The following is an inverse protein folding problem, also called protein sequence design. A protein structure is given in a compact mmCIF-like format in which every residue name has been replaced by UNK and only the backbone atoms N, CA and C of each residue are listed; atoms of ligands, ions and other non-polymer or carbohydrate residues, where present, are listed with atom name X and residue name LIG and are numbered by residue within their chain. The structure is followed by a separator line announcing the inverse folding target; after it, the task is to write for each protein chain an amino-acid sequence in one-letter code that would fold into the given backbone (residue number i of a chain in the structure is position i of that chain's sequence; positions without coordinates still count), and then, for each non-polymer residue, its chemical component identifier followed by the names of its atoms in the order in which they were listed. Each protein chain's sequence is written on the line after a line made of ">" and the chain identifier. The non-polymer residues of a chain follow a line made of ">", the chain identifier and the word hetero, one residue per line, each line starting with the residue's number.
data_IF_834581999197
#
_entry.id   IF_834581999197
#
_cell.length_a   1.000
_cell.length_b   1.000
_cell.length_c   1.000
_cell.angle_alpha   90.00
_cell.angle_beta   90.00
_cell.angle_gamma   90.00
#
_symmetry.space_group_name_H-M   'P 1'
#
loop_
_entity.id
_entity.type
_entity.pdbx_description
1 polymer ?
#
# COMPACT_ATOMS: atom_id res chain seq x y z
N UNK A 1 8.48 7.68 -0.25
CA UNK A 1 7.92 6.77 -1.04
C UNK A 1 8.47 5.43 -1.32
N UNK A 2 9.56 4.94 -0.83
CA UNK A 2 10.15 3.63 -0.73
C UNK A 2 9.14 3.57 0.49
N UNK A 3 9.70 3.85 2.08
CA UNK A 3 8.98 3.80 2.99
C UNK A 3 7.31 3.19 2.89
N UNK A 4 6.62 3.75 2.30
CA UNK A 4 4.95 3.62 1.91
C UNK A 4 4.99 2.35 0.66
N UNK A 5 5.76 1.91 -0.14
CA UNK A 5 5.61 0.33 -0.54
C UNK A 5 5.85 -0.74 0.38
N UNK A 6 6.27 -0.73 1.13
CA UNK A 6 6.59 -1.16 1.90
C UNK A 6 5.28 -1.65 3.12
N UNK A 7 4.84 -0.18 3.25
CA UNK A 7 3.48 -0.42 4.04
C UNK A 7 2.34 -0.87 3.31
N UNK A 8 2.70 -1.24 1.67
CA UNK A 8 1.86 -1.63 0.94
C UNK A 8 2.01 -2.69 0.49
N UNK A 9 2.92 -3.20 0.91
CA UNK A 9 3.22 -4.89 0.82
C UNK A 9 4.34 -5.13 -0.28
N UNK A 10 4.74 -4.34 -0.88
CA UNK A 10 5.64 -4.74 -2.31
C UNK A 10 7.14 -5.62 -1.63
N UNK A 11 7.02 -6.67 -2.75
CA UNK A 11 8.47 -7.22 -2.50
C UNK A 11 9.30 -6.77 -3.34
N UNK A 12 11.03 -7.54 -3.29
CA UNK A 12 12.05 -7.36 -4.15
C UNK A 12 12.32 -5.88 -4.58
N UNK A 13 11.50 -4.81 -3.57
CA UNK A 13 11.65 -3.46 -3.61
C UNK A 13 13.32 -3.08 -3.87
N UNK A 14 13.50 -2.14 -4.33
CA UNK A 14 15.25 -1.77 -4.37
C UNK A 14 15.45 -0.33 -5.16
N UNK A 15 16.07 0.20 -4.24
CA UNK A 15 16.58 1.92 -4.86
C UNK A 15 17.42 2.29 -5.33
N UNK A 16 17.19 2.73 -6.61
CA UNK A 16 17.74 2.75 -8.01
C UNK A 16 18.65 4.28 -7.79
N UNK A 17 19.64 4.67 -7.62
CA UNK A 17 19.89 6.43 -7.80
C UNK A 17 20.53 7.30 -6.71
N UNK A 18 21.13 6.42 -5.56
CA UNK A 18 21.73 7.18 -4.55
C UNK A 18 22.60 8.09 -4.85
N UNK A 19 23.45 7.38 -5.95
CA UNK A 19 24.68 8.10 -6.28
C UNK A 19 24.79 9.16 -7.55
N UNK A 20 23.13 9.39 -8.20
CA UNK A 20 23.28 10.35 -8.94
C UNK A 20 23.18 11.94 -9.05
N UNK A 21 23.74 12.69 -9.94
CA UNK A 21 23.71 14.34 -9.21
C UNK A 21 22.28 14.71 -9.39
N UNK A 22 21.68 13.83 -10.29
CA UNK A 22 20.12 14.45 -9.96
C UNK A 22 19.60 13.27 -8.98
N UNK A 23 18.99 13.96 -8.04
CA UNK A 23 17.91 13.34 -6.76
C UNK A 23 16.92 12.79 -7.08
N UNK A 24 16.97 12.35 -7.97
CA UNK A 24 15.59 11.70 -8.23
C UNK A 24 15.89 10.40 -7.85
N UNK A 25 14.55 10.23 -7.10
CA UNK A 25 15.10 8.40 -6.27
C UNK A 25 14.18 7.33 -7.23
N UNK A 26 14.64 6.50 -7.80
CA UNK A 26 13.56 5.62 -8.26
C UNK A 26 13.65 4.51 -8.07
N UNK A 27 12.45 3.81 -7.64
CA UNK A 27 12.31 3.03 -7.05
C UNK A 27 11.63 1.58 -8.00
N UNK A 28 12.03 0.28 -7.63
CA UNK A 28 11.75 -0.70 -8.46
C UNK A 28 11.01 -1.87 -7.43
N UNK A 29 10.21 -2.59 -7.77
CA UNK A 29 9.47 -3.45 -7.04
C UNK A 29 8.57 -4.33 -7.62
N UNK A 30 8.41 -5.49 -7.02
CA UNK A 30 7.43 -6.28 -6.95
C UNK A 30 6.02 -5.93 -6.43
N UNK A 31 5.36 -5.95 -7.35
CA UNK A 31 3.59 -5.93 -7.03
C UNK A 31 2.93 -7.56 -6.34
N UNK A 32 2.46 -7.76 -5.59
CA UNK A 32 2.02 -9.41 -5.54
C UNK A 32 0.51 -9.34 -5.83
N UNK A 33 0.06 -9.78 -6.20
CA UNK A 33 -1.49 -10.31 -6.06
C UNK A 33 -1.86 -12.03 -6.08
N UNK A 34 -3.35 -12.04 -5.37
CA UNK A 34 -3.67 -13.49 -5.12
C UNK A 34 -4.14 -13.68 -6.35
N UNK A 35 -4.94 -12.81 -7.27
CA UNK A 35 -5.35 -13.59 -8.38
C UNK A 35 -5.00 -13.38 -9.44
N UNK A 36 -3.79 -12.69 -10.07
CA UNK A 36 -3.02 -12.47 -11.29
C UNK A 36 -1.76 -12.47 -11.16
N UNK A 37 -1.01 -12.63 -12.10
CA UNK A 37 0.54 -12.72 -12.01
C UNK A 37 0.62 -11.58 -11.21
N UNK A 38 2.33 -11.72 -10.33
CA UNK A 38 3.04 -10.18 -9.85
C UNK A 38 3.26 -9.48 -11.03
N UNK A 39 2.94 -8.34 -10.79
CA UNK A 39 3.86 -6.98 -11.50
C UNK A 39 4.87 -6.47 -11.09
N UNK A 40 6.19 -6.30 -11.93
CA UNK A 40 7.40 -5.88 -11.74
C UNK A 40 6.87 -4.37 -12.35
N UNK A 41 7.06 -3.65 -11.45
CA UNK A 41 6.85 -1.87 -11.58
C UNK A 41 8.06 -1.22 -11.13
N UNK A 42 8.30 -0.09 -12.24
CA UNK A 42 8.96 0.72 -12.21
C UNK A 42 8.21 2.16 -11.50
N UNK A 43 8.62 2.64 -10.62
CA UNK A 43 8.00 3.61 -10.00
C UNK A 43 9.31 4.98 -9.81
N UNK A 44 8.98 5.85 -10.40
CA UNK A 44 10.32 7.16 -11.05
C UNK A 44 8.94 8.76 -10.24
N UNK A 45 9.83 8.82 -8.91
CA UNK A 45 9.72 9.99 -8.35
C UNK A 45 10.08 11.16 -9.04
N UNK A 46 9.21 12.21 -9.78
CA UNK A 46 9.25 13.04 -10.14
C UNK A 46 9.27 14.06 -9.70
N UNK A 47 9.78 14.86 -8.98
CA UNK A 47 10.43 15.85 -7.85
C UNK A 47 10.88 17.31 -9.08
N UNK A 48 9.62 17.38 -9.48
CA UNK A 48 9.45 18.58 -10.35
C UNK A 48 8.21 19.26 -10.37
N UNK A 49 7.78 20.35 -10.92
CA UNK A 49 7.02 21.30 -10.46
C UNK A 49 6.10 20.65 -11.51
N UNK A 50 6.19 20.43 -13.06
CA UNK A 50 5.58 19.35 -13.72
C UNK A 50 6.31 18.63 -14.31
N UNK A 51 5.62 17.25 -14.71
CA UNK A 51 5.57 15.82 -15.60
C UNK A 51 5.63 16.34 -16.91
N UNK A 52 6.68 16.58 -17.75
CA UNK A 52 7.39 16.79 -19.15
C UNK A 52 6.89 15.55 -19.42
N UNK A 53 6.52 15.97 -20.91
CA UNK A 53 6.38 14.16 -22.01
C UNK A 53 7.49 13.97 -22.27
N UNK A 54 8.52 14.84 -22.62
CA UNK A 54 9.96 14.48 -23.20
C UNK A 54 10.40 13.36 -21.57
N UNK A 55 10.29 13.99 -20.21
CA UNK A 55 10.91 13.62 -19.26
C UNK A 55 10.27 11.83 -19.26
N UNK A 56 9.16 11.40 -19.21
CA UNK A 56 8.11 10.82 -19.02
C UNK A 56 8.51 9.24 -20.48
N UNK A 57 8.85 10.15 -21.60
CA UNK A 57 9.44 8.98 -22.95
C UNK A 57 10.58 8.88 -22.52
N UNK A 58 11.79 9.48 -22.26
CA UNK A 58 12.82 9.15 -21.92
C UNK A 58 13.32 8.22 -20.45
N UNK A 59 12.53 8.34 -19.61
CA UNK A 59 12.39 7.47 -18.30
C UNK A 59 11.50 6.09 -18.61
N UNK A 60 10.40 6.30 -19.29
CA UNK A 60 10.17 4.82 -19.87
C UNK A 60 11.08 3.79 -20.56
N UNK A 61 11.62 4.90 -21.78
CA UNK A 61 12.49 4.13 -22.63
C UNK A 61 13.71 3.38 -21.98
N UNK A 62 14.15 4.21 -20.84
CA UNK A 62 15.83 4.06 -20.10
C UNK A 62 15.01 3.00 -19.13
N UNK A 63 14.14 2.58 -18.47
CA UNK A 63 13.62 1.36 -18.00
C UNK A 63 12.68 0.33 -18.57
N UNK A 64 12.50 0.29 -19.70
CA UNK A 64 12.41 -0.72 -20.81
C UNK A 64 13.70 -1.38 -21.75
N UNK A 65 14.97 -0.53 -21.16
CA UNK A 65 16.25 -1.12 -22.10
C UNK A 65 17.14 -1.53 -20.81
N UNK A 66 16.60 -1.27 -19.86
CA UNK A 66 17.15 -1.90 -18.69
C UNK A 66 18.03 -3.50 -18.53
N UNK A 67 19.04 -3.75 -18.29
CA UNK A 67 19.42 -4.95 -18.08
C UNK A 67 18.59 -6.02 -17.57
N UNK A 68 17.76 -5.32 -16.60
CA UNK A 68 16.94 -6.06 -15.56
C UNK A 68 15.51 -6.48 -16.28
N UNK A 69 15.63 -6.06 -18.25
CA UNK A 69 14.33 -6.29 -18.63
C UNK A 69 13.15 -5.60 -18.66
N UNK A 70 12.31 -5.82 -19.42
CA UNK A 70 10.93 -4.66 -19.63
C UNK A 70 9.95 -5.11 -18.36
N UNK A 71 9.72 -3.76 -17.60
CA UNK A 71 8.32 -3.86 -16.71
C UNK A 71 7.06 -4.23 -17.31
N UNK A 72 6.83 -4.84 -15.99
CA UNK A 72 5.02 -4.67 -16.22
C UNK A 72 4.48 -3.99 -16.22
N UNK A 73 4.64 -2.99 -15.24
CA UNK A 73 4.18 -1.63 -14.91
C UNK A 73 5.23 -0.25 -14.75
N UNK A 74 4.66 0.53 -15.06
CA UNK A 74 5.30 1.96 -14.91
C UNK A 74 4.69 3.07 -14.54
N UNK A 75 4.92 3.61 -13.24
CA UNK A 75 4.67 4.73 -11.89
C UNK A 75 5.17 5.08 -12.20
N UNK A 76 4.69 7.01 -12.20
CA UNK A 76 4.95 8.48 -11.90
C UNK A 76 4.15 9.10 -10.66
N UNK A 77 5.11 9.25 -9.77
CA UNK A 77 4.86 9.79 -8.64
C UNK A 77 5.35 11.30 -8.63
N UNK A 78 4.31 12.28 -9.06
CA UNK A 78 4.93 13.68 -9.03
C UNK A 78 4.26 14.62 -8.24
N UNK A 79 4.86 15.59 -7.95
CA UNK A 79 4.92 16.90 -6.71
C UNK A 79 3.86 17.64 -7.52
N UNK A 80 3.72 18.17 -8.56
CA UNK A 80 2.25 18.43 -9.28
C UNK A 80 1.92 18.17 -9.75
N UNK A 81 0.78 18.80 -9.83
CA UNK A 81 -0.57 18.16 -10.34
C UNK A 81 -0.44 18.12 -12.32
N UNK A 82 -1.03 17.51 -12.70
CA UNK A 82 -0.71 16.32 -14.19
C UNK A 82 -2.31 16.79 -14.72
N UNK A 83 -2.45 17.19 -16.10
CA UNK A 83 -3.44 17.17 -16.58
C UNK A 83 -4.11 15.85 -17.14
N UNK A 84 -5.03 15.72 -17.63
CA UNK A 84 -5.97 14.40 -18.50
C UNK A 84 -5.09 14.41 -19.41
N UNK A 85 -4.65 15.85 -20.31
CA UNK A 85 -4.08 15.49 -21.67
C UNK A 85 -3.25 15.02 -21.30
N UNK A 86 -2.25 15.36 -20.78
CA UNK A 86 -0.58 14.75 -19.89
C UNK A 86 -0.53 12.96 -19.77
N UNK A 87 -1.50 12.86 -18.99
CA UNK A 87 -1.78 11.96 -18.49
C UNK A 87 -1.91 10.93 -20.23
N UNK A 88 -3.05 11.09 -20.66
CA UNK A 88 -3.33 10.56 -22.24
C UNK A 88 -1.70 10.17 -22.94
N UNK A 89 -1.71 11.43 -22.80
CA UNK A 89 0.30 11.57 -23.90
C UNK A 89 0.81 10.47 -23.33
N UNK A 90 0.82 10.15 -21.89
CA UNK A 90 2.27 9.68 -21.22
C UNK A 90 1.83 7.63 -21.73
N UNK A 91 0.53 7.97 -21.44
CA UNK A 91 0.14 6.70 -21.33
C UNK A 91 -0.11 5.76 -22.94
N UNK A 92 -0.19 6.75 -23.93
CA UNK A 92 0.31 6.77 -25.72
C UNK A 92 1.73 6.43 -26.05
N UNK A 93 2.41 6.82 -25.05
CA UNK A 93 3.78 6.43 -25.13
C UNK A 93 4.47 5.37 -24.81
N UNK A 94 3.93 5.09 -23.54
CA UNK A 94 4.19 4.10 -22.97
C UNK A 94 3.74 2.59 -23.48
N UNK A 95 2.60 3.06 -24.33
CA UNK A 95 1.51 1.68 -25.40
C UNK A 95 2.67 1.63 -26.52
N UNK A 96 3.37 2.61 -27.03
CA UNK A 96 4.36 2.26 -28.03
C UNK A 96 5.97 1.92 -27.23
N UNK A 97 5.98 2.11 -26.14
CA UNK A 97 6.95 1.14 -26.16
C UNK A 97 6.97 -0.05 -25.45
N UNK A 98 5.60 -0.79 -25.16
CA UNK A 98 4.82 -1.75 -25.13
C UNK A 98 4.47 -1.86 -23.61
N UNK A 99 4.93 -0.97 -22.70
CA UNK A 99 4.61 -1.11 -21.10
C UNK A 99 2.86 -0.94 -20.72
N UNK A 100 2.60 -2.31 -20.31
CA UNK A 100 1.31 -2.49 -20.81
C UNK A 100 0.19 -1.61 -19.65
N UNK A 101 1.15 -0.76 -18.57
CA UNK A 101 0.12 -0.93 -17.53
C UNK A 101 1.07 1.05 -16.91
N UNK A 102 0.00 1.90 -16.86
CA UNK A 102 0.96 3.01 -16.57
C UNK A 102 -0.14 3.86 -15.65
N UNK A 103 0.44 4.49 -14.32
CA UNK A 103 -0.22 4.60 -13.33
C UNK A 103 0.37 5.97 -13.36
N UNK A 104 -0.30 7.20 -13.00
CA UNK A 104 0.12 8.48 -12.99
C UNK A 104 -0.60 9.05 -11.42
N UNK A 105 0.71 9.34 -10.50
CA UNK A 105 0.05 10.14 -9.33
C UNK A 105 0.45 11.76 -9.30
N UNK A 106 -0.26 12.66 -8.97
CA UNK A 106 -0.38 13.86 -8.73
C UNK A 106 0.22 13.83 -7.44
N UNK A 107 0.80 14.84 -6.91
CA UNK A 107 1.22 15.12 -5.29
C UNK A 107 0.16 14.74 -4.52
N UNK A 108 -1.31 15.58 -4.85
CA UNK A 108 -2.95 15.58 -4.13
C UNK A 108 -3.30 14.06 -3.90
N UNK A 109 -3.09 13.19 -5.12
CA UNK A 109 -3.59 11.72 -5.01
C UNK A 109 -2.52 10.57 -4.36
N UNK A 110 -1.65 11.15 -4.42
CA UNK A 110 -0.57 10.31 -3.36
C UNK A 110 -0.68 10.88 -1.88
N UNK A 111 -0.79 12.01 -1.48
CA UNK A 111 -1.17 12.22 -0.13
C UNK A 111 -2.64 11.85 0.40
N UNK A 112 -3.44 11.53 -0.63
CA UNK A 112 -4.59 10.76 -0.29
C UNK A 112 -4.40 9.63 -0.30
N UNK A 113 -3.42 8.54 -0.86
CA UNK A 113 -3.43 7.61 -1.02
C UNK A 113 -1.90 7.55 0.50
N UNK A 114 -1.40 7.99 1.11
CA UNK A 114 -0.91 8.41 2.40
C UNK A 114 -1.74 8.14 3.93
N UNK A 115 -2.37 8.77 3.38
CA UNK A 115 -3.98 9.26 4.32
C UNK A 115 -4.53 7.70 4.21
N UNK A 116 -4.61 7.27 3.77
CA UNK A 116 -5.56 5.92 3.58
C UNK A 116 -4.91 4.71 4.21
N UNK A 117 -3.55 4.35 3.77
CA UNK A 117 -2.46 3.58 4.14
C UNK A 117 -1.52 3.40 5.08
N UNK A 118 -0.74 4.59 5.35
CA UNK A 118 0.47 5.48 5.73
C UNK A 118 -0.03 6.51 6.59
N UNK A 119 -0.44 6.69 7.41
CA UNK A 119 -1.09 8.37 7.96
C UNK A 119 -0.11 8.49 8.53
N UNK A 120 0.66 7.53 9.35
CA UNK A 120 2.19 7.81 10.27
C UNK A 120 3.24 8.31 9.07
N UNK A 121 3.21 7.84 8.23
CA UNK A 121 4.24 8.48 7.24
C UNK A 121 4.10 10.24 7.24
N UNK A 122 2.52 10.66 6.98
CA UNK A 122 2.15 11.80 6.44
C UNK A 122 2.19 12.76 8.05
N UNK A 123 2.00 12.13 9.22
CA UNK A 123 2.42 12.71 9.97
C UNK A 123 3.49 13.60 10.71
N UNK A 124 4.84 12.17 10.28
CA UNK A 124 6.27 12.35 10.44
C UNK A 124 6.90 13.67 9.88
N UNK A 125 5.82 13.52 8.66
CA UNK A 125 6.46 14.53 7.46
C UNK A 125 5.91 16.35 7.89
N UNK A 126 4.79 15.86 8.54
CA UNK A 126 4.32 17.24 9.04
C UNK A 126 5.20 17.50 10.24
N UNK A 127 5.44 16.82 11.02
CA UNK A 127 6.10 17.29 12.10
C UNK A 127 7.62 17.35 12.21
N UNK A 128 7.98 17.20 10.61
CA UNK A 128 9.05 17.68 10.20
C UNK A 128 10.50 16.23 10.93
N UNK A 129 9.96 15.21 11.37
CA UNK A 129 10.68 14.12 12.18
C UNK A 129 11.91 13.67 10.90
N UNK A 130 12.56 13.63 10.60
CA UNK A 130 13.85 12.78 9.24
C UNK A 130 13.47 11.57 9.13
N UNK A 131 13.60 10.85 8.09
CA UNK A 131 13.14 9.95 7.43
C UNK A 131 14.51 9.47 7.75
N UNK A 132 14.67 8.08 7.69
CA UNK A 132 16.07 7.25 7.25
C UNK A 132 16.29 7.60 5.89
N UNK A 133 17.43 7.47 6.00
CA UNK A 133 18.26 7.66 4.37
C UNK A 133 18.42 6.76 3.85
N UNK A 134 18.90 5.86 4.35
CA UNK A 134 19.00 4.49 3.59
C UNK A 134 17.71 3.36 3.65
N UNK A 135 18.15 2.62 2.25
CA UNK A 135 16.98 1.54 2.51
C UNK A 135 17.06 0.34 3.30
N UNK A 136 18.00 0.25 4.10
CA UNK A 136 18.17 -0.73 5.06
C UNK A 136 17.73 -0.09 6.61
N UNK A 137 17.62 1.08 6.77
CA UNK A 137 17.47 1.99 8.00
C UNK A 137 15.88 1.99 7.37
N UNK A 138 15.49 2.67 6.02
CA UNK A 138 13.97 2.10 6.31
C UNK A 138 13.16 0.92 5.92
N UNK A 139 14.05 0.20 5.68
CA UNK A 139 13.06 -1.31 6.49
C UNK A 139 13.10 -1.59 7.74
N UNK A 140 13.79 -1.43 8.19
CA UNK A 140 14.19 -1.62 10.05
C UNK A 140 12.85 -0.76 10.74
N UNK A 141 12.58 0.25 9.95
CA UNK A 141 11.63 1.44 10.49
C UNK A 141 10.47 0.90 9.94
N UNK A 142 10.24 0.44 8.91
CA UNK A 142 8.73 0.03 9.22
C UNK A 142 8.77 -1.52 9.38
N UNK A 143 9.49 -2.01 9.74
CA UNK A 143 9.57 -3.56 10.62
C UNK A 143 9.14 -3.38 12.28
N UNK A 144 9.46 -2.04 12.53
CA UNK A 144 9.43 -1.44 13.83
C UNK A 144 7.92 -1.42 13.90
N UNK A 145 7.18 -1.06 12.44
CA UNK A 145 5.46 -0.90 13.11
C UNK A 145 4.54 -2.07 13.12
N UNK A 146 5.42 -3.36 12.96
CA UNK A 146 4.48 -4.36 12.98
C UNK A 146 4.62 -5.51 14.03
N UNK A 147 4.81 -4.89 15.10
CA UNK A 147 4.88 -5.50 16.67
C UNK A 147 3.22 -5.68 16.79
N UNK A 148 2.69 -6.75 15.72
CA UNK A 148 1.54 -7.45 16.16
C UNK A 148 2.53 -9.08 15.67
N UNK A 149 2.89 -10.02 16.45
CA UNK A 149 3.39 -11.44 15.70
C UNK A 149 1.70 -11.67 15.37
N UNK A 150 2.14 -13.05 14.49
CA UNK A 150 1.18 -13.30 13.83
C UNK A 150 -0.17 -14.24 14.64
N UNK A 151 0.46 -14.69 15.86
CA UNK A 151 -0.48 -14.85 16.77
C UNK A 151 -1.26 -13.88 17.64
N UNK A 152 -0.58 -12.77 18.15
CA UNK A 152 -1.40 -11.63 18.37
C UNK A 152 -2.32 -11.19 17.31
N UNK A 153 -2.01 -10.91 15.68
CA UNK A 153 -2.55 -10.96 14.69
C UNK A 153 -4.09 -12.04 14.92
N UNK A 154 -3.89 -12.97 14.68
CA UNK A 154 -5.08 -14.01 14.86
C UNK A 154 -5.64 -13.82 15.89
N UNK A 155 -5.30 -13.77 17.37
CA UNK A 155 -5.63 -13.25 18.45
C UNK A 155 -7.08 -12.35 18.08
N UNK A 156 -6.49 -10.77 17.59
CA UNK A 156 -7.34 -9.61 17.06
C UNK A 156 -8.24 -10.15 15.91
N UNK A 157 -7.84 -10.87 15.12
CA UNK A 157 -9.16 -11.38 14.16
C UNK A 157 -10.00 -11.89 14.53
N UNK A 158 -9.48 -12.80 15.74
CA UNK A 158 -10.44 -13.81 16.37
C UNK A 158 -11.10 -12.78 17.11
N UNK A 159 -11.00 -12.18 17.92
CA UNK A 159 -11.71 -11.17 18.60
C UNK A 159 -13.12 -10.43 17.92
N UNK A 160 -12.10 -9.94 16.70
CA UNK A 160 -13.94 -9.65 15.79
C UNK A 160 -14.75 -10.39 15.50
N UNK A 161 -14.60 -11.74 16.03
CA UNK A 161 -15.75 -12.99 15.78
C UNK A 161 -16.32 -13.05 17.04
N UNK A 162 -15.28 -12.88 17.67
CA UNK A 162 -15.87 -13.20 19.56
C UNK A 162 -17.31 -12.94 19.88
N UNK A 163 -18.34 -13.39 19.43
CA UNK A 163 -19.65 -12.34 19.49
C UNK A 163 -20.95 -13.71 19.82
N UNK A 164 -21.72 -13.30 21.36
CA UNK A 164 -22.69 -14.57 21.16
C UNK A 164 -23.34 -14.92 19.98
N UNK A 165 -23.63 -14.09 19.47
CA UNK A 165 -24.95 -14.10 18.31
C UNK A 165 -23.96 -14.89 17.33
N UNK A 166 -22.75 -15.24 16.72
CA UNK A 166 -22.00 -16.11 15.86
C UNK A 166 -21.92 -17.73 17.10
N UNK A 167 -22.34 -17.55 18.17
CA UNK A 167 -21.89 -18.85 19.00
C UNK A 167 -23.63 -19.55 19.45
N UNK A 168 -24.67 -18.82 18.91
CA UNK A 168 -25.83 -19.56 19.65
C UNK A 168 -26.19 -19.98 18.16
N UNK A 169 -26.79 -21.38 18.19
CA UNK A 169 -27.71 -22.03 17.55
C UNK A 169 -29.05 -20.99 16.94
N UNK A 170 -29.07 -21.70 15.29
CA UNK A 170 -30.52 -21.02 15.08
C UNK A 170 -31.89 -20.89 15.55
N UNK A 171 -32.19 -22.20 15.90
CA UNK A 171 -32.73 -22.86 16.49
C UNK A 171 -33.10 -22.76 18.37
N UNK A 172 -32.54 -22.28 18.83
CA UNK A 172 -32.59 -21.63 20.04
C UNK A 172 -32.46 -19.84 20.69
N UNK A 173 -32.83 -19.12 20.07
CA UNK A 173 -33.32 -17.95 20.56
C UNK A 173 -32.34 -17.21 19.68
N UNK A 174 -31.91 -17.77 18.12
CA UNK A 174 -31.40 -16.54 17.34
C UNK A 174 -32.19 -15.20 17.02
N UNK A 175 -32.01 -14.57 17.46
CA UNK A 175 -32.40 -12.65 17.38
C UNK A 175 -31.65 -12.39 16.24
N UNK A 176 -32.16 -12.34 14.68
CA UNK A 176 -31.77 -12.08 13.27
C UNK A 176 -31.13 -10.71 13.33
N UNK A 177 -32.25 -9.90 14.00
CA UNK A 177 -31.33 -8.04 13.95
C UNK A 177 -30.39 -8.63 15.03
N UNK A 178 -29.67 -9.38 15.78
CA UNK A 178 -28.89 -9.20 16.69
C UNK A 178 -27.58 -9.85 16.22
N UNK A 179 -27.83 -11.13 15.04
CA UNK A 179 -26.79 -11.65 14.23
C UNK A 179 -26.32 -10.80 13.20
N UNK A 180 -27.26 -9.74 12.79
CA UNK A 180 -26.90 -9.10 11.46
C UNK A 180 -26.09 -8.05 11.69
N UNK A 181 -26.53 -7.51 13.15
CA UNK A 181 -25.72 -6.44 13.95
C UNK A 181 -24.12 -6.97 14.52
N UNK A 182 -23.97 -8.04 14.63
CA UNK A 182 -22.81 -8.98 15.15
C UNK A 182 -21.88 -8.88 13.52
N UNK A 183 -22.58 -9.16 12.08
CA UNK A 183 -22.22 -8.76 11.41
C UNK A 183 -21.76 -7.50 11.15
N UNK A 184 -22.50 -6.82 11.64
CA UNK A 184 -21.83 -5.13 11.14
C UNK A 184 -21.15 -4.69 11.82
N UNK A 185 -20.75 -4.59 12.91
CA UNK A 185 -20.15 -4.88 13.66
C UNK A 185 -18.42 -4.91 13.42
N UNK A 186 -18.31 -6.45 13.31
CA UNK A 186 -17.57 -7.11 13.05
C UNK A 186 -16.65 -6.67 11.77
N UNK A 187 -17.57 -6.11 10.74
CA UNK A 187 -17.02 -5.23 9.49
C UNK A 187 -16.73 -4.09 9.71
N UNK A 188 -17.23 -3.16 11.05
CA UNK A 188 -16.48 -2.35 11.13
C UNK A 188 -15.49 -2.07 12.06
N UNK A 189 -15.17 -3.78 12.67
CA UNK A 189 -13.96 -3.60 13.88
C UNK A 189 -12.80 -3.83 12.90
N UNK A 190 -13.16 -4.33 11.90
CA UNK A 190 -11.91 -4.94 10.57
C UNK A 190 -11.88 -3.70 9.53
N UNK A 191 -12.17 -2.84 9.03
CA UNK A 191 -12.48 -1.54 8.65
C UNK A 191 -11.94 -0.14 9.36
N UNK A 192 -11.99 -0.20 10.49
CA UNK A 192 -11.88 0.82 11.30
C UNK A 192 -10.77 0.65 12.69
N UNK A 193 -10.88 -0.45 12.99
CA UNK A 193 -10.39 -0.44 14.16
C UNK A 193 -10.97 -0.52 15.44
N UNK A 194 -11.79 -0.51 15.22
CA UNK A 194 -12.65 0.73 16.73
C UNK A 194 -13.59 -0.95 16.97
N UNK A 195 -13.36 -0.92 18.47
CA UNK A 195 -14.00 -2.36 19.10
C UNK A 195 -15.02 -1.95 20.26
N UNK A 196 -16.55 -1.70 19.66
CA UNK A 196 -17.36 -1.03 20.66
C UNK A 196 -18.24 -2.56 21.56
N UNK A 197 -17.76 -2.74 22.81
CA UNK A 197 -18.78 -3.45 23.70
C UNK A 197 -20.09 -3.12 23.71
N UNK A 198 -21.00 -3.39 24.12
CA UNK A 198 -22.37 -2.91 24.74
C UNK A 198 -22.21 -2.78 26.62
N UNK A 199 -21.14 -3.30 26.91
CA UNK A 199 -21.17 -2.75 28.48
C UNK A 199 -19.79 -2.29 28.16
N UNK A 200 -19.86 -0.65 28.68
CA UNK A 200 -18.38 -0.11 28.80
C UNK A 200 -17.46 0.07 27.64
N UNK A 201 -17.39 1.31 26.96
CA UNK A 201 -16.83 1.90 25.94
C UNK A 201 -15.51 1.99 26.09
N UNK A 202 -14.83 0.80 26.09
CA UNK A 202 -13.46 0.87 25.70
C UNK A 202 -13.00 0.68 24.46
N UNK A 203 -12.79 2.16 23.98
CA UNK A 203 -11.76 1.80 22.63
C UNK A 203 -10.65 1.82 23.17
N UNK A 204 -10.25 0.31 22.41
CA UNK A 204 -9.26 -0.35 22.27
C UNK A 204 -8.64 0.28 20.82
N UNK A 205 -7.54 0.63 20.73
CA UNK A 205 -7.01 0.52 18.99
C UNK A 205 -6.65 -0.77 18.62
N UNK A 206 -7.46 -1.14 17.60
CA UNK A 206 -7.12 -1.93 16.98
C UNK A 206 -6.08 -1.65 15.55
N UNK A 207 -5.45 -2.36 15.45
CA UNK A 207 -4.41 -2.31 13.77
C UNK A 207 -4.85 -2.39 12.83
N UNK A 208 -4.92 -1.40 12.22
CA UNK A 208 -6.11 -1.76 10.57
C UNK A 208 -5.61 -2.88 9.95
N UNK A 209 -6.23 -3.51 9.63
CA UNK A 209 -6.00 -4.75 8.60
C UNK A 209 -5.80 -4.24 7.63
N UNK A 210 -4.86 -3.84 7.21
CA UNK A 210 -4.42 -3.40 5.58
C UNK A 210 -4.56 -5.14 4.65
N UNK A 211 -5.66 -5.26 3.72
CA UNK A 211 -5.18 -6.62 2.95
C UNK A 211 -4.30 -6.79 2.42
N UNK A 212 -3.07 -6.46 2.85
CA UNK A 212 -1.49 -6.59 2.52
C UNK A 212 -1.00 -7.53 3.21
N UNK A 213 -1.24 -7.47 4.41
CA UNK A 213 -0.17 -8.19 5.55
C UNK A 213 -0.75 -9.87 5.77
N UNK A 214 -1.50 -10.45 4.63
CA UNK A 214 -1.19 -12.21 4.76
C UNK A 214 0.04 -12.03 4.54
N UNK A 215 1.06 -12.72 5.01
CA UNK A 215 2.50 -13.35 4.30
C UNK A 215 2.02 -14.20 3.34
N UNK A 216 2.65 -14.54 2.32
CA UNK A 216 2.24 -15.52 1.18
C UNK A 216 3.08 -17.11 1.47
N UNK A 217 3.16 -17.01 2.96
CA UNK A 217 3.99 -18.22 3.83
C UNK A 217 2.85 -19.25 4.16
N UNK A 218 1.60 -18.75 4.53
CA UNK A 218 0.72 -19.79 4.97
C UNK A 218 0.05 -20.64 4.15
N UNK A 219 0.55 -20.40 2.45
CA UNK A 219 -0.07 -21.60 1.91
C UNK A 219 0.83 -22.71 1.49
N UNK A 220 1.89 -23.11 2.25
CA UNK A 220 2.40 -24.47 2.12
C UNK A 220 1.66 -25.12 3.52
N UNK A 221 0.89 -25.89 3.81
CA UNK A 221 0.72 -26.97 4.09
C UNK A 221 -0.29 -27.84 3.10
N UNK A 222 0.06 -28.90 3.03
CA UNK A 222 -0.26 -30.52 1.80
C UNK A 222 -1.39 -30.68 2.16
#
# INVERSE_FOLDING_TARGET
>A
MFAYRLCDGWTDLAWSGQTGSDQGRDIIGTRPFDDQPDERTVIQCVNRGSLTQAKAEKDMAAAVNAVTGKPDAFKFVCRGSVSAQRRDEVRSAAAKLGVPRVAIWSGAEFEEHLRLRAEFLLRRLVEGVPFPDSEVELRNFVDEFQDVDDEQALAMLARAFDRPAFRTPFQQESNLAAFQQAIDDSIRVLSTGIWQTREASKSTDFPRFTTSAIPASAARWN
#
